data_IF_034409587651
#
_entry.id   IF_034409587651
#
_cell.length_a   1.000
_cell.length_b   1.000
_cell.length_c   1.000
_cell.angle_alpha   90.00
_cell.angle_beta   90.00
_cell.angle_gamma   90.00
#
_symmetry.space_group_name_H-M   'P 1'
#
loop_
_entity.id
_entity.type
_entity.pdbx_description
1 polymer ?
#
# COMPACT_ATOMS: atom_id res chain seq x y z
N UNK A 1 4.81 -5.39 26.57
CA UNK A 1 4.01 -5.69 25.97
C UNK A 1 3.50 -5.13 24.31
N UNK A 2 3.75 -6.42 23.46
CA UNK A 2 3.25 -5.79 21.99
C UNK A 2 1.97 -5.65 22.47
N UNK A 3 1.89 -4.30 21.43
CA UNK A 3 0.71 -3.75 21.12
C UNK A 3 -0.25 -4.42 20.09
N UNK A 4 -1.43 -4.15 20.56
CA UNK A 4 -2.48 -3.60 19.19
C UNK A 4 -3.17 -2.62 18.24
N UNK A 5 -2.31 -2.82 17.21
CA UNK A 5 -2.99 -1.37 16.63
C UNK A 5 -4.34 -1.19 16.39
N UNK A 6 -4.29 -0.03 15.97
CA UNK A 6 -6.12 0.33 15.97
C UNK A 6 -6.43 0.01 13.89
N UNK A 7 -5.44 -0.42 13.22
CA UNK A 7 -5.75 -1.24 12.01
C UNK A 7 -5.39 -2.73 12.24
N UNK A 8 -4.97 -3.40 12.84
CA UNK A 8 -5.05 -4.61 13.32
C UNK A 8 -6.70 -4.89 13.88
N UNK A 9 -6.97 -3.67 14.56
CA UNK A 9 -8.12 -3.84 15.23
C UNK A 9 -9.63 -3.95 13.98
N UNK A 10 -9.24 -2.92 13.25
CA UNK A 10 -10.24 -2.74 11.89
C UNK A 10 -10.17 -4.03 11.45
N UNK A 11 -9.09 -4.34 10.82
CA UNK A 11 -8.71 -5.63 9.87
C UNK A 11 -9.10 -6.84 10.20
N UNK A 12 -9.61 -7.13 11.44
CA UNK A 12 -9.75 -8.31 12.43
C UNK A 12 -11.18 -8.30 12.72
N UNK A 13 -11.88 -6.91 12.86
CA UNK A 13 -13.25 -6.60 12.86
C UNK A 13 -13.93 -6.72 11.81
N UNK A 14 -13.44 -6.60 10.96
CA UNK A 14 -13.45 -6.77 9.02
C UNK A 14 -13.78 -8.38 8.98
N UNK A 15 -12.68 -9.04 8.90
CA UNK A 15 -12.71 -10.42 8.83
C UNK A 15 -13.64 -11.20 9.75
N UNK A 16 -14.03 -10.82 11.28
CA UNK A 16 -15.30 -11.30 11.64
C UNK A 16 -16.92 -10.33 11.32
N UNK A 17 -17.11 -9.75 10.56
CA UNK A 17 -18.18 -9.09 10.23
C UNK A 17 -18.38 -9.73 8.75
N UNK A 18 -17.03 -10.37 8.02
CA UNK A 18 -17.31 -11.05 6.73
C UNK A 18 -18.32 -12.75 7.00
N UNK A 19 -17.41 -12.98 8.05
CA UNK A 19 -18.49 -14.27 8.79
C UNK A 19 -19.78 -13.99 9.46
N UNK A 20 -19.63 -13.36 10.32
CA UNK A 20 -21.29 -12.94 11.08
C UNK A 20 -22.32 -12.23 10.44
N UNK A 21 -22.06 -11.45 9.55
CA UNK A 21 -23.19 -10.98 8.47
C UNK A 21 -23.76 -12.58 7.29
N UNK A 22 -22.95 -13.27 7.23
CA UNK A 22 -23.95 -13.66 6.01
C UNK A 22 -24.53 -15.11 6.54
N UNK A 23 -23.68 -15.17 8.15
CA UNK A 23 -23.96 -16.27 8.69
C UNK A 23 -25.42 -16.31 9.37
N UNK A 24 -25.17 -15.38 10.09
CA UNK A 24 -26.79 -14.74 11.17
C UNK A 24 -27.97 -14.85 10.43
N UNK A 25 -28.10 -14.44 8.85
CA UNK A 25 -29.68 -14.74 8.69
C UNK A 25 -29.80 -16.62 7.90
N UNK A 26 -28.49 -16.93 7.88
CA UNK A 26 -28.27 -18.56 7.99
C UNK A 26 -29.38 -19.37 8.37
N UNK A 27 -27.94 -19.03 9.41
CA UNK A 27 -28.61 -19.49 10.77
C UNK A 27 -29.75 -19.61 11.70
N UNK A 28 -30.51 -17.95 11.32
CA UNK A 28 -32.02 -18.10 11.60
C UNK A 28 -32.68 -18.95 11.02
N UNK A 29 -32.69 -19.03 9.42
CA UNK A 29 -33.00 -19.76 8.49
C UNK A 29 -33.39 -21.43 8.67
N UNK A 30 -31.91 -21.85 9.05
CA UNK A 30 -31.62 -23.10 9.31
C UNK A 30 -31.87 -23.80 10.54
N UNK A 31 -32.28 -22.67 11.58
CA UNK A 31 -32.88 -23.08 12.71
C UNK A 31 -34.73 -23.45 12.69
N UNK A 32 -35.21 -22.66 11.58
CA UNK A 32 -36.50 -22.26 11.10
C UNK A 32 -36.59 -23.45 10.29
N UNK A 33 -35.69 -24.23 9.62
CA UNK A 33 -35.72 -25.13 8.41
C UNK A 33 -35.34 -26.59 8.95
N UNK A 34 -34.54 -26.51 10.54
CA UNK A 34 -34.39 -27.66 11.12
C UNK A 34 -35.21 -28.72 11.28
N UNK A 35 -36.60 -28.45 10.94
CA UNK A 35 -38.04 -29.64 11.35
C UNK A 35 -38.05 -29.85 9.88
N UNK A 36 -37.60 -29.77 8.57
CA UNK A 36 -37.75 -29.64 7.57
C UNK A 36 -36.50 -30.26 6.12
N UNK A 37 -35.35 -30.02 6.62
CA UNK A 37 -33.88 -30.11 5.54
C UNK A 37 -33.19 -31.13 6.00
N UNK A 38 -31.98 -31.68 4.82
CA UNK A 38 -31.23 -32.70 5.31
C UNK A 38 -30.38 -32.02 5.93
N UNK A 39 -29.76 -31.36 7.22
CA UNK A 39 -28.35 -30.62 7.24
C UNK A 39 -26.68 -31.50 7.31
N UNK A 40 -27.37 -32.56 7.37
CA UNK A 40 -25.93 -32.90 6.30
C UNK A 40 -25.40 -32.81 5.43
N UNK A 41 -26.10 -32.22 4.30
CA UNK A 41 -25.77 -32.32 2.64
C UNK A 41 -25.30 -30.43 3.04
N UNK A 42 -25.58 -29.69 3.50
CA UNK A 42 -25.29 -28.25 3.35
C UNK A 42 -24.25 -27.77 4.67
N UNK A 43 -23.58 -29.04 5.81
CA UNK A 43 -22.79 -28.61 6.71
C UNK A 43 -21.23 -28.41 6.24
N UNK A 44 -20.71 -29.18 4.93
CA UNK A 44 -19.46 -29.15 4.47
C UNK A 44 -19.03 -27.40 4.26
N UNK A 45 -20.46 -26.36 3.23
CA UNK A 45 -20.52 -25.65 2.59
C UNK A 45 -20.39 -24.80 3.73
N UNK A 46 -21.59 -24.70 5.18
CA UNK A 46 -21.88 -23.85 6.08
C UNK A 46 -20.53 -23.54 6.53
N UNK A 47 -19.60 -24.84 6.81
CA UNK A 47 -18.69 -24.69 8.14
C UNK A 47 -17.68 -24.17 7.02
N UNK A 48 -17.21 -24.23 5.87
CA UNK A 48 -16.41 -23.56 4.68
C UNK A 48 -16.62 -22.19 4.49
N UNK A 49 -17.76 -21.43 4.69
CA UNK A 49 -18.42 -20.09 4.97
C UNK A 49 -17.82 -19.61 6.18
N UNK A 50 -17.99 -20.56 7.29
CA UNK A 50 -18.18 -19.95 8.49
C UNK A 50 -16.36 -19.89 8.68
N UNK A 51 -15.26 -20.73 8.17
CA UNK A 51 -13.76 -20.61 9.18
C UNK A 51 -13.01 -19.91 7.89
N UNK A 52 -13.32 -20.19 6.62
CA UNK A 52 -12.45 -19.82 5.30
C UNK A 52 -11.79 -18.22 5.96
N UNK A 53 -12.75 -17.29 6.03
CA UNK A 53 -11.66 -16.10 6.04
C UNK A 53 -11.31 -16.05 7.19
N UNK A 54 -11.28 -16.31 8.09
CA UNK A 54 -10.55 -16.22 9.70
C UNK A 54 -9.43 -16.89 9.57
N UNK A 55 -9.33 -18.82 9.19
CA UNK A 55 -8.31 -19.07 9.14
C UNK A 55 -7.44 -19.03 7.93
N UNK A 56 -7.84 -18.31 6.77
CA UNK A 56 -6.95 -17.56 5.60
C UNK A 56 -6.01 -16.45 6.24
N UNK A 57 -6.87 -15.64 6.95
CA UNK A 57 -6.53 -14.53 7.70
C UNK A 57 -5.13 -14.99 8.63
N UNK A 58 -5.93 -15.88 9.95
CA UNK A 58 -4.79 -16.04 10.68
C UNK A 58 -3.61 -16.52 10.20
N UNK A 59 -3.28 -17.89 9.00
CA UNK A 59 -2.47 -17.93 8.40
C UNK A 59 -1.52 -17.31 7.99
N UNK A 60 -1.83 -16.16 7.37
CA UNK A 60 -1.52 -15.37 6.27
C UNK A 60 -0.94 -14.12 7.46
N UNK A 61 -1.44 -13.96 7.76
CA UNK A 61 -0.97 -12.24 9.25
C UNK A 61 -1.80 -12.74 10.38
N UNK A 62 -1.39 -13.42 11.19
CA UNK A 62 -1.92 -13.58 12.61
C UNK A 62 -1.50 -12.50 13.51
N UNK A 63 -2.63 -11.94 14.39
CA UNK A 63 -1.69 -10.60 15.49
C UNK A 63 -0.26 -11.56 16.05
N UNK A 64 0.47 -10.68 16.96
CA UNK A 64 1.69 -11.64 17.56
C UNK A 64 1.33 -12.07 18.61
N UNK A 65 1.76 -13.21 18.54
CA UNK A 65 2.00 -13.85 20.18
C UNK A 65 2.25 -12.85 21.44
N UNK A 66 1.43 -13.31 21.81
CA UNK A 66 1.30 -12.33 23.43
C UNK A 66 0.66 -11.19 23.13
N UNK A 67 -0.26 -10.51 22.44
CA UNK A 67 -0.61 -9.31 22.00
C UNK A 67 -2.21 -9.73 22.70
N UNK A 68 -3.23 -8.62 23.12
CA UNK A 68 -4.35 -8.71 23.28
C UNK A 68 -5.47 -9.26 22.20
N UNK A 69 -4.89 -8.68 21.00
CA UNK A 69 -5.68 -9.44 20.09
C UNK A 69 -5.01 -10.69 19.74
N UNK A 70 -4.40 -11.14 19.87
CA UNK A 70 -3.97 -12.35 19.93
C UNK A 70 -4.41 -13.51 20.58
N UNK A 71 -4.46 -13.29 22.14
CA UNK A 71 -5.11 -13.63 23.19
C UNK A 71 -6.84 -13.81 23.27
N UNK A 72 -7.42 -12.81 22.49
CA UNK A 72 -8.47 -12.73 22.03
C UNK A 72 -9.47 -13.66 20.88
N UNK A 73 -8.80 -13.81 19.38
CA UNK A 73 -8.60 -14.26 18.43
C UNK A 73 -8.24 -15.78 18.49
N UNK A 74 -7.29 -16.58 19.27
CA UNK A 74 -6.82 -17.18 19.01
C UNK A 74 -7.74 -18.96 19.42
N UNK A 75 -8.52 -18.58 20.50
CA UNK A 75 -9.45 -19.30 21.17
C UNK A 75 -10.74 -19.85 19.45
N UNK A 76 -11.38 -18.73 18.86
CA UNK A 76 -11.98 -18.79 17.61
C UNK A 76 -11.11 -19.65 17.22
N UNK A 77 -9.99 -19.31 16.50
CA UNK A 77 -9.11 -20.07 15.79
C UNK A 77 -9.17 -21.57 16.01
N UNK A 78 -9.22 -22.18 16.96
CA UNK A 78 -9.04 -23.53 17.56
C UNK A 78 -10.29 -23.80 17.48
N UNK A 79 -11.51 -23.00 17.81
CA UNK A 79 -12.63 -23.70 17.31
C UNK A 79 -12.84 -24.02 16.11
N UNK A 80 -12.68 -22.89 14.96
CA UNK A 80 -12.73 -23.16 13.45
C UNK A 80 -11.88 -24.35 13.16
N UNK A 81 -10.85 -24.50 13.37
CA UNK A 81 -9.88 -25.78 13.47
C UNK A 81 -10.82 -27.31 14.07
N UNK A 82 -11.48 -26.73 14.94
CA UNK A 82 -12.33 -28.23 15.39
C UNK A 82 -13.75 -28.65 14.50
N UNK A 83 -13.64 -27.59 13.71
CA UNK A 83 -15.45 -27.80 13.58
C UNK A 83 -14.53 -29.16 12.29
N UNK A 84 -15.40 -30.72 12.43
CA UNK A 84 -15.77 -31.55 11.36
C UNK A 84 -16.74 -30.68 10.26
N UNK A 85 -15.88 -30.99 8.96
CA UNK A 85 -16.90 -31.23 7.83
C UNK A 85 -17.73 -31.87 7.79
N UNK A 86 -17.62 -33.29 8.29
CA UNK A 86 -18.33 -34.32 8.20
C UNK A 86 -20.06 -34.59 8.82
N UNK A 87 -19.63 -33.42 10.51
CA UNK A 87 -20.80 -33.07 11.26
C UNK A 87 -21.57 -32.71 10.94
N UNK A 88 -23.19 -32.84 10.61
CA UNK A 88 -24.18 -32.57 9.90
C UNK A 88 -24.69 -31.57 11.19
N UNK A 89 -24.52 -31.36 12.48
CA UNK A 89 -25.17 -30.88 13.35
C UNK A 89 -24.73 -29.14 13.27
N UNK A 90 -25.80 -28.85 13.48
CA UNK A 90 -25.69 -27.07 13.27
C UNK A 90 -25.27 -26.64 14.65
N UNK A 91 -25.19 -27.80 15.86
CA UNK A 91 -24.86 -26.90 17.12
C UNK A 91 -23.76 -26.49 17.15
N UNK A 92 -22.22 -27.35 17.17
CA UNK A 92 -21.07 -26.79 16.68
C UNK A 92 -20.65 -25.92 15.75
N UNK A 93 -21.46 -25.40 14.78
CA UNK A 93 -21.30 -23.57 14.21
C UNK A 93 -21.74 -22.79 14.75
N UNK A 94 -23.05 -23.19 15.60
CA UNK A 94 -23.55 -22.20 16.64
C UNK A 94 -22.72 -21.85 17.49
N UNK A 95 -22.40 -22.70 18.26
CA UNK A 95 -21.33 -22.42 19.20
C UNK A 95 -19.96 -22.03 19.19
N UNK A 96 -19.75 -21.72 17.91
CA UNK A 96 -18.39 -21.09 16.87
C UNK A 96 -18.76 -19.32 16.91
N UNK A 97 -20.31 -19.50 16.21
CA UNK A 97 -20.43 -18.61 16.17
C UNK A 97 -20.44 -17.94 16.78
N UNK A 98 -21.40 -18.10 18.20
CA UNK A 98 -21.97 -17.42 19.66
C UNK A 98 -20.22 -17.38 19.85
N UNK A 99 -19.03 -18.13 19.70
CA UNK A 99 -17.58 -17.52 20.54
C UNK A 99 -17.46 -16.24 19.18
N UNK A 100 -17.88 -16.20 17.79
CA UNK A 100 -16.85 -15.15 17.20
C UNK A 100 -17.95 -13.45 17.38
N UNK A 101 -18.97 -13.96 17.68
CA UNK A 101 -19.76 -12.79 18.74
C UNK A 101 -18.76 -11.68 19.48
N UNK A 102 -18.85 -12.92 20.83
CA UNK A 102 -18.32 -11.78 21.83
C UNK A 102 -17.05 -11.80 21.25
N UNK A 103 -16.15 -12.16 20.85
CA UNK A 103 -15.20 -11.95 20.05
C UNK A 103 -14.96 -10.69 19.70
N UNK A 104 -15.63 -10.60 18.76
CA UNK A 104 -16.21 -9.26 18.04
C UNK A 104 -16.44 -8.10 18.07
N UNK A 105 -17.10 -8.30 19.88
CA UNK A 105 -17.39 -7.29 20.56
C UNK A 105 -16.71 -6.69 21.33
N UNK A 106 -15.41 -7.99 21.95
CA UNK A 106 -14.52 -7.39 22.99
C UNK A 106 -13.38 -6.87 22.15
N UNK A 107 -13.12 -7.18 20.80
CA UNK A 107 -11.58 -6.33 19.81
C UNK A 107 -11.88 -4.81 19.95
N UNK A 108 -13.25 -4.37 19.72
CA UNK A 108 -13.21 -3.24 20.29
C UNK A 108 -13.08 -2.48 21.13
N UNK A 109 -13.09 -3.08 22.46
CA UNK A 109 -12.49 -2.48 23.77
C UNK A 109 -11.20 -2.38 24.00
N UNK A 110 -10.14 -3.11 22.88
CA UNK A 110 -9.00 -3.55 23.40
C UNK A 110 -8.57 -1.71 23.22
N UNK A 111 -7.41 -1.80 24.06
CA UNK A 111 -6.70 -0.75 24.80
C UNK A 111 -5.19 -0.40 23.45
N UNK A 112 -5.55 0.28 22.68
CA UNK A 112 -4.78 0.74 21.68
C UNK A 112 -3.75 2.11 21.74
N UNK A 113 -3.54 1.99 23.46
CA UNK A 113 -2.72 3.03 23.94
C UNK A 113 -1.27 2.67 24.62
N UNK A 114 -1.05 0.82 23.60
CA UNK A 114 0.14 0.52 24.33
C UNK A 114 1.58 0.78 23.92
N UNK A 115 2.40 0.26 23.81
CA UNK A 115 3.41 0.38 23.32
C UNK A 115 3.72 -0.15 21.33
N UNK A 116 3.72 0.52 20.14
CA UNK A 116 4.11 0.18 19.14
C UNK A 116 5.30 -0.91 18.84
N UNK A 117 5.13 -1.36 18.40
CA UNK A 117 6.39 -2.46 17.95
C UNK A 117 7.11 -1.81 16.59
N UNK A 118 8.04 -2.67 16.19
CA UNK A 118 8.60 -2.71 14.87
C UNK A 118 8.02 -3.79 14.20
N UNK A 119 7.76 -4.48 14.74
CA UNK A 119 7.33 -5.72 13.48
C UNK A 119 5.74 -5.34 13.32
N UNK A 120 5.05 -5.15 13.79
CA UNK A 120 3.83 -4.11 13.79
C UNK A 120 3.41 -3.39 12.56
N UNK A 121 4.98 -2.42 13.26
CA UNK A 121 4.78 -0.92 11.65
C UNK A 121 5.80 -1.72 10.50
N UNK A 122 6.49 -2.64 10.29
CA UNK A 122 7.07 -3.35 9.54
C UNK A 122 5.73 -4.36 8.44
N UNK A 123 4.90 -4.78 9.54
CA UNK A 123 3.88 -5.60 9.15
C UNK A 123 2.61 -5.01 7.86
N UNK A 124 2.10 -4.12 8.49
CA UNK A 124 1.66 -2.58 8.32
C UNK A 124 1.69 -2.20 6.85
N UNK A 125 3.44 -1.78 7.33
CA UNK A 125 4.11 -1.29 5.87
C UNK A 125 4.24 -2.48 4.64
N UNK A 126 4.63 -3.54 4.92
CA UNK A 126 4.12 -4.84 3.96
C UNK A 126 2.94 -5.04 3.15
N UNK A 127 1.65 -5.07 4.13
CA UNK A 127 0.73 -4.96 3.71
C UNK A 127 0.67 -3.80 3.10
N UNK A 128 0.71 -2.55 2.80
CA UNK A 128 0.14 -1.15 2.62
C UNK A 128 0.72 -1.42 0.66
N UNK A 129 2.46 -1.97 1.03
CA UNK A 129 2.78 -2.32 -0.22
C UNK A 129 1.97 -3.20 -1.14
N UNK A 130 1.96 -3.98 -0.83
CA UNK A 130 1.12 -5.32 -1.45
C UNK A 130 0.06 -4.81 -1.79
N UNK A 131 -1.17 -3.89 -1.51
CA UNK A 131 -2.25 -3.74 -1.36
C UNK A 131 -2.15 -2.23 -2.60
N UNK A 132 -1.46 -1.77 -2.65
CA UNK A 132 -0.91 -0.72 -3.37
C UNK A 132 -0.60 -1.08 -4.71
N UNK A 133 0.31 -2.32 -4.89
CA UNK A 133 0.34 -2.76 -6.09
C UNK A 133 -0.59 -3.87 -6.75
N UNK A 134 -0.74 -4.31 -5.81
CA UNK A 134 -2.85 -5.14 -6.31
C UNK A 134 -3.42 -3.91 -6.78
N UNK A 135 -3.98 -3.08 -6.27
CA UNK A 135 -4.68 -1.82 -6.87
C UNK A 135 -4.17 -1.53 -8.35
N UNK A 136 -2.95 -1.02 -8.44
CA UNK A 136 -1.77 -1.15 -9.49
C UNK A 136 -2.14 -2.06 -10.73
N UNK A 137 -2.14 -3.41 -10.39
CA UNK A 137 -2.22 -4.39 -11.50
C UNK A 137 -3.45 -4.54 -11.95
N UNK A 138 -4.62 -4.51 -10.49
CA UNK A 138 -6.09 -4.74 -10.96
C UNK A 138 -6.52 -3.64 -11.85
N UNK A 139 -5.90 -2.66 -11.32
CA UNK A 139 -7.10 -1.66 -12.21
C UNK A 139 -6.60 -1.71 -13.74
N UNK A 140 -5.33 -2.02 -13.98
CA UNK A 140 -5.37 -2.42 -16.34
C UNK A 140 -6.02 -3.36 -16.31
N UNK A 141 -5.99 -4.92 -15.68
CA UNK A 141 -6.83 -5.65 -15.58
C UNK A 141 -8.42 -5.72 -15.61
N UNK A 142 -8.89 -4.94 -15.03
CA UNK A 142 -10.08 -4.64 -14.86
C UNK A 142 -10.46 -3.43 -16.09
N UNK A 143 -9.57 -2.62 -16.30
CA UNK A 143 -10.08 -2.13 -17.93
C UNK A 143 -10.12 -3.22 -19.13
N UNK A 144 -9.12 -3.75 -19.23
CA UNK A 144 -9.49 -4.88 -20.29
C UNK A 144 -10.53 -5.68 -20.18
N UNK A 145 -10.72 -6.29 -19.15
CA UNK A 145 -11.86 -6.62 -18.81
C UNK A 145 -13.61 -5.96 -19.40
N UNK A 146 -13.65 -4.65 -18.98
CA UNK A 146 -14.49 -3.69 -19.67
C UNK A 146 -14.33 -3.76 -21.03
N UNK A 147 -13.15 -3.75 -21.75
CA UNK A 147 -12.98 -3.80 -23.41
C UNK A 147 -13.61 -4.85 -23.84
N UNK A 148 -13.19 -6.08 -23.11
CA UNK A 148 -13.36 -7.46 -23.94
C UNK A 148 -14.79 -7.98 -23.95
N UNK A 149 -15.48 -7.28 -22.09
CA UNK A 149 -16.93 -7.53 -22.65
C UNK A 149 -17.68 -7.12 -23.04
N UNK A 150 -17.26 -5.50 -23.59
CA UNK A 150 -18.03 -4.87 -24.81
C UNK A 150 -17.35 -5.02 -25.78
N UNK A 151 -16.00 -5.95 -26.48
CA UNK A 151 -15.69 -6.46 -27.93
C UNK A 151 -17.10 -7.78 -27.73
N UNK A 152 -17.12 -8.61 -26.98
CA UNK A 152 -18.07 -9.15 -26.86
C UNK A 152 -19.63 -9.04 -27.40
N UNK A 153 -20.00 -7.92 -26.81
CA UNK A 153 -21.29 -7.99 -26.86
C UNK A 153 -21.53 -7.15 -28.57
N UNK A 154 -20.19 -6.29 -29.04
CA UNK A 154 -20.20 -5.79 -30.03
C UNK A 154 -20.16 -7.15 -31.49
N UNK A 155 -19.32 -8.11 -30.92
CA UNK A 155 -19.75 -9.13 -31.93
C UNK A 155 -21.05 -9.94 -32.02
N UNK A 156 -21.82 -9.95 -30.73
CA UNK A 156 -23.27 -10.62 -30.75
C UNK A 156 -23.85 -9.79 -31.05
N UNK A 157 -23.93 -8.02 -31.09
CA UNK A 157 -24.56 -7.37 -32.25
C UNK A 157 -24.73 -6.96 -33.49
N UNK A 158 -23.63 -7.62 -33.69
CA UNK A 158 -23.01 -7.34 -35.43
C UNK A 158 -24.36 -8.38 -35.99
N UNK A 159 -25.08 -9.53 -35.39
CA UNK A 159 -26.12 -10.76 -35.85
C UNK A 159 -26.91 -10.79 -35.64
N UNK A 160 -27.23 -9.32 -34.73
CA UNK A 160 -28.69 -9.29 -34.47
C UNK A 160 -29.52 -7.86 -35.22
N UNK A 161 -28.47 -6.67 -35.13
CA UNK A 161 -28.80 -5.81 -35.51
C UNK A 161 -29.15 -4.77 -34.09
N UNK A 162 -28.33 -4.95 -33.06
CA UNK A 162 -28.76 -4.41 -32.13
C UNK A 162 -28.06 -3.11 -31.83
N UNK A 163 -28.38 -2.18 -31.93
CA UNK A 163 -27.65 -0.62 -31.26
C UNK A 163 -26.87 -0.45 -29.75
N UNK A 164 -25.30 -0.05 -29.70
CA UNK A 164 -24.71 -0.30 -28.62
C UNK A 164 -24.44 0.76 -28.01
N UNK A 165 -24.55 1.17 -26.58
CA UNK A 165 -24.47 2.64 -26.16
C UNK A 165 -22.97 3.01 -26.18
N UNK A 166 -22.18 3.96 -26.89
CA UNK A 166 -20.99 4.53 -27.08
C UNK A 166 -19.92 4.86 -26.13
N UNK A 167 -20.91 5.04 -24.62
CA UNK A 167 -19.99 5.49 -23.57
C UNK A 167 -20.42 4.43 -22.59
N UNK A 168 -19.29 4.99 -21.90
CA UNK A 168 -19.28 4.10 -20.46
C UNK A 168 -19.37 5.41 -18.85
N UNK A 169 -20.83 5.24 -18.42
CA UNK A 169 -20.93 6.52 -17.42
C UNK A 169 -20.06 6.10 -16.18
N UNK A 170 -19.42 7.05 -15.85
CA UNK A 170 -18.10 6.33 -14.38
C UNK A 170 -18.67 6.69 -13.59
N UNK A 171 -20.14 7.21 -13.33
CA UNK A 171 -20.68 7.08 -12.29
C UNK A 171 -21.76 5.79 -11.61
N UNK A 172 -22.34 5.50 -12.70
CA UNK A 172 -23.33 4.21 -12.30
C UNK A 172 -22.49 2.89 -12.67
N UNK A 173 -21.25 2.95 -13.30
CA UNK A 173 -20.57 2.42 -14.20
C UNK A 173 -21.31 1.32 -15.21
N UNK A 174 -22.60 1.58 -15.81
CA UNK A 174 -22.95 1.40 -16.90
C UNK A 174 -23.15 1.66 -18.27
N UNK A 175 -23.10 0.76 -18.91
CA UNK A 175 -23.13 1.52 -20.31
C UNK A 175 -24.64 2.62 -20.70
N UNK A 176 -23.88 3.33 -21.51
CA UNK A 176 -25.12 4.96 -21.87
C UNK A 176 -24.87 5.48 -23.45
N UNK A 177 -25.64 5.63 -24.30
CA UNK A 177 -26.01 6.22 -25.26
C UNK A 177 -25.25 8.12 -25.42
N UNK A 178 -25.28 8.31 -24.34
CA UNK A 178 -25.54 10.25 -24.27
C UNK A 178 -23.79 10.53 -23.71
N UNK A 179 -23.51 11.37 -24.14
CA UNK A 179 -22.63 12.24 -23.72
C UNK A 179 -22.93 13.43 -22.51
N UNK A 180 -22.06 12.68 -21.44
CA UNK A 180 -22.14 13.81 -20.31
C UNK A 180 -20.63 13.99 -19.67
N UNK A 181 -20.44 14.77 -18.39
CA UNK A 181 -19.38 15.25 -18.40
C UNK A 181 -19.14 13.94 -17.16
N UNK A 182 -19.75 13.00 -17.15
CA UNK A 182 -19.58 11.44 -16.32
C UNK A 182 -18.73 10.45 -17.42
N UNK A 183 -19.47 10.54 -18.25
CA UNK A 183 -19.10 9.45 -19.47
C UNK A 183 -17.46 9.52 -19.90
N UNK A 184 -17.38 8.63 -20.61
CA UNK A 184 -15.83 8.43 -21.31
C UNK A 184 -16.37 7.00 -22.46
N UNK A 185 -15.89 7.74 -23.54
CA UNK A 185 -16.31 6.84 -25.05
C UNK A 185 -15.19 5.12 -24.62
N UNK A 186 -15.35 4.26 -25.24
CA UNK A 186 -15.27 3.00 -25.41
C UNK A 186 -14.02 3.12 -26.02
N UNK A 187 -13.81 3.91 -27.36
CA UNK A 187 -12.99 4.09 -28.17
C UNK A 187 -11.97 4.95 -27.66
N UNK A 188 -12.15 5.80 -26.69
CA UNK A 188 -11.03 6.51 -25.81
C UNK A 188 -10.63 5.57 -24.84
N UNK A 189 -11.49 4.98 -23.73
CA UNK A 189 -11.06 3.79 -23.13
C UNK A 189 -9.61 3.03 -24.21
N UNK A 190 -10.11 2.46 -24.99
CA UNK A 190 -9.57 1.70 -25.89
C UNK A 190 -8.18 2.33 -25.70
N UNK A 191 -8.36 3.22 -26.93
CA UNK A 191 -7.09 4.28 -27.22
C UNK A 191 -5.79 4.48 -25.84
N UNK A 192 -6.47 4.14 -24.76
CA UNK A 192 -5.58 4.75 -23.64
C UNK A 192 -5.26 3.66 -22.76
N UNK A 193 -6.11 2.74 -23.23
CA UNK A 193 -5.59 1.38 -22.24
C UNK A 193 -4.54 0.21 -23.06
N UNK A 194 -5.43 0.41 -24.53
CA UNK A 194 -5.01 -0.76 -25.01
C UNK A 194 -3.05 -0.89 -25.37
N UNK A 195 -2.45 -1.98 -25.33
CA UNK A 195 -1.01 -2.10 -25.80
C UNK A 195 -0.70 -1.58 -26.99
N UNK A 196 -1.80 -2.11 -28.20
CA UNK A 196 -1.84 -1.67 -29.75
C UNK A 196 -2.46 -3.25 -30.28
N UNK A 197 -2.45 -2.94 -31.90
CA UNK A 197 -3.01 -4.58 -32.82
C UNK A 197 -1.85 -5.06 -32.27
N UNK A 198 -2.08 -6.09 -31.46
CA UNK A 198 -1.06 -7.41 -31.61
C UNK A 198 -1.90 -8.33 -33.09
N UNK A 199 -0.63 -8.82 -33.54
CA UNK A 199 -0.67 -9.45 -34.30
C UNK A 199 -1.01 -11.43 -34.29
N UNK A 200 -2.02 -12.23 -34.96
CA UNK A 200 -2.29 -13.25 -34.35
C UNK A 200 -0.74 -13.70 -33.90
N UNK A 201 -0.19 -14.05 -33.85
CA UNK A 201 1.45 -15.02 -33.79
C UNK A 201 1.96 -14.35 -32.33
N UNK A 202 1.78 -12.82 -32.07
CA UNK A 202 2.36 -11.82 -30.95
C UNK A 202 0.76 -12.51 -30.07
N UNK A 203 -0.20 -12.47 -29.99
CA UNK A 203 -1.23 -13.19 -29.19
C UNK A 203 -1.27 -14.63 -28.70
N UNK A 204 -0.20 -15.51 -29.46
CA UNK A 204 0.11 -16.92 -29.33
C UNK A 204 1.45 -17.06 -28.68
N UNK A 205 2.11 -16.16 -28.65
CA UNK A 205 3.75 -15.99 -28.26
C UNK A 205 3.89 -16.01 -26.37
N UNK A 206 2.27 -15.05 -26.02
CA UNK A 206 2.50 -14.22 -24.86
C UNK A 206 3.09 -13.10 -25.02
N UNK A 207 2.64 -12.04 -24.58
CA UNK A 207 2.82 -10.64 -25.30
C UNK A 207 3.93 -9.52 -23.81
N UNK A 208 4.79 -9.67 -24.83
CA UNK A 208 6.11 -8.77 -24.15
C UNK A 208 5.64 -7.60 -23.97
N UNK A 209 4.49 -6.77 -24.91
CA UNK A 209 3.81 -5.41 -25.10
C UNK A 209 2.92 -5.40 -24.14
N UNK A 210 2.01 -6.39 -23.73
CA UNK A 210 0.76 -5.88 -23.06
C UNK A 210 1.47 -5.25 -21.53
N UNK A 211 2.84 -5.93 -20.82
CA UNK A 211 3.17 -5.41 -20.26
C UNK A 211 3.53 -3.83 -20.01
N UNK A 212 3.86 -2.80 -21.11
CA UNK A 212 4.25 -2.05 -21.49
C UNK A 212 3.12 -0.61 -22.05
N UNK A 213 1.83 -1.09 -21.95
CA UNK A 213 0.33 0.03 -22.27
C UNK A 213 0.85 1.06 -21.67
N UNK A 214 0.49 2.43 -21.96
CA UNK A 214 0.76 3.48 -21.59
C UNK A 214 0.03 3.68 -19.99
N UNK A 215 -1.10 3.60 -20.49
CA UNK A 215 -1.52 3.32 -18.62
C UNK A 215 -0.97 2.55 -17.64
N UNK A 216 -0.02 1.48 -17.93
CA UNK A 216 0.82 0.58 -16.56
C UNK A 216 1.63 2.16 -16.08
N UNK A 217 1.53 2.55 -16.85
CA UNK A 217 3.05 4.42 -16.22
C UNK A 217 1.80 4.68 -15.55
N UNK A 218 0.55 5.24 -15.18
CA UNK A 218 -0.29 5.50 -14.49
C UNK A 218 -0.43 5.27 -13.36
N UNK A 219 -0.81 3.57 -13.24
CA UNK A 219 -0.93 2.88 -12.22
C UNK A 219 0.26 2.83 -11.14
N UNK A 220 1.74 2.63 -12.27
CA UNK A 220 2.80 2.59 -11.51
C UNK A 220 3.56 4.22 -10.58
N UNK A 221 2.31 5.28 -11.21
CA UNK A 221 2.95 5.98 -10.71
C UNK A 221 1.99 6.56 -9.75
N UNK A 222 0.65 6.33 -9.11
CA UNK A 222 0.05 5.98 -8.29
C UNK A 222 0.56 5.58 -7.30
N UNK A 223 1.28 3.82 -7.30
CA UNK A 223 1.16 2.99 -5.79
C UNK A 223 2.76 3.73 -5.72
N UNK A 224 4.01 3.75 -6.39
CA UNK A 224 5.06 4.34 -5.86
C UNK A 224 4.80 5.96 -5.62
N UNK A 225 3.98 6.77 -5.56
CA UNK A 225 4.06 7.63 -4.99
C UNK A 225 3.13 7.94 -3.60
N UNK A 226 2.35 7.13 -3.60
CA UNK A 226 1.25 6.73 -2.59
C UNK A 226 2.04 6.01 -1.49
N UNK A 227 2.98 5.16 -2.06
CA UNK A 227 3.57 4.20 -1.07
C UNK A 227 4.82 5.01 -0.39
N UNK A 228 5.58 5.78 -1.08
CA UNK A 228 6.40 6.53 -0.65
C UNK A 228 6.44 8.18 0.29
N UNK A 229 4.65 8.67 0.10
CA UNK A 229 4.54 9.51 0.89
C UNK A 229 3.84 8.63 2.34
N UNK A 230 3.19 7.29 2.55
CA UNK A 230 3.26 6.61 3.37
C UNK A 230 4.45 6.59 4.29
N UNK A 231 5.33 6.17 3.46
CA UNK A 231 7.28 5.81 4.39
C UNK A 231 7.18 7.35 5.20
N UNK A 232 7.42 8.26 4.12
CA UNK A 232 7.95 9.65 4.91
C UNK A 232 6.85 10.13 6.14
N UNK A 233 5.86 9.78 5.71
CA UNK A 233 4.84 10.57 6.69
C UNK A 233 3.97 10.02 7.46
N UNK A 234 3.66 8.62 7.67
CA UNK A 234 3.45 7.60 8.82
C UNK A 234 4.94 6.33 9.05
N UNK A 235 5.27 5.59 8.08
CA UNK A 235 5.79 4.70 8.44
C UNK A 235 7.21 5.11 9.06
N UNK A 236 8.20 6.17 8.68
CA UNK A 236 9.00 6.22 9.46
C UNK A 236 8.98 7.08 10.68
N UNK A 237 8.32 8.29 10.58
CA UNK A 237 7.48 8.69 12.06
C UNK A 237 7.13 7.43 13.33
N UNK A 238 6.53 6.24 13.00
CA UNK A 238 6.39 5.32 13.82
C UNK A 238 7.97 4.49 14.03
N UNK A 239 8.40 4.49 13.10
CA UNK A 239 9.84 3.37 14.03
C UNK A 239 10.81 4.26 14.09
N UNK A 240 10.70 5.80 14.10
CA UNK A 240 11.56 6.90 15.31
C UNK A 240 10.79 6.40 16.35
N UNK A 241 9.61 6.61 16.67
CA UNK A 241 9.16 6.70 18.00
C UNK A 241 9.08 5.63 18.78
N UNK A 242 9.30 4.41 17.91
CA UNK A 242 9.53 2.98 18.70
C UNK A 242 10.86 2.94 18.85
N UNK A 243 12.01 3.60 18.15
CA UNK A 243 13.36 3.35 18.42
C UNK A 243 13.66 4.68 19.40
N UNK A 244 12.99 5.20 19.56
CA UNK A 244 13.11 6.49 20.66
C UNK A 244 14.08 7.19 20.20
N UNK A 245 14.24 7.46 19.08
CA UNK A 245 15.26 8.47 17.35
C UNK A 245 15.09 9.37 16.67
N UNK A 246 15.65 9.84 16.14
CA UNK A 246 15.28 11.04 15.29
C UNK A 246 15.05 10.57 13.89
N UNK A 247 13.09 10.73 13.09
CA UNK A 247 13.31 10.62 12.04
C UNK A 247 13.96 10.64 11.01
N UNK A 248 15.14 11.42 11.41
CA UNK A 248 16.76 10.77 10.15
C UNK A 248 17.35 10.34 10.24
N UNK A 249 17.32 9.92 11.22
CA UNK A 249 18.07 8.09 11.82
C UNK A 249 17.59 7.18 10.61
N UNK A 250 16.08 7.16 10.64
CA UNK A 250 15.55 6.48 10.04
C UNK A 250 15.95 6.08 9.07
N UNK A 251 17.21 5.54 8.74
CA UNK A 251 17.35 5.47 6.75
C UNK A 251 16.99 4.49 6.04
N UNK A 252 17.06 3.93 4.73
CA UNK A 252 16.84 2.80 3.97
C UNK A 252 17.07 2.93 2.64
N UNK A 253 18.00 2.61 1.97
CA UNK A 253 18.36 2.06 0.60
C UNK A 253 16.87 2.03 -0.42
N UNK A 254 16.24 1.06 0.02
CA UNK A 254 15.06 0.95 -0.35
C UNK A 254 14.33 2.17 -0.62
N UNK A 255 14.17 2.72 0.09
CA UNK A 255 13.39 4.19 0.22
C UNK A 255 13.68 4.79 -0.45
N UNK A 256 14.69 5.21 -0.39
CA UNK A 256 15.87 6.25 -1.24
C UNK A 256 15.61 6.34 -2.71
N UNK A 257 15.75 4.87 -2.95
CA UNK A 257 15.56 4.43 -4.86
C UNK A 257 14.26 4.95 -5.08
N UNK A 258 13.32 4.21 -3.75
CA UNK A 258 11.66 4.62 -4.27
C UNK A 258 11.47 5.55 -4.74
N UNK A 259 12.03 6.70 -3.54
CA UNK A 259 12.17 8.22 -3.81
C UNK A 259 12.58 8.82 -5.20
N UNK A 260 13.48 8.63 -5.22
CA UNK A 260 14.14 9.19 -6.66
C UNK A 260 13.20 8.77 -7.73
N UNK A 261 12.71 7.11 -8.06
CA UNK A 261 11.40 7.10 -8.96
C UNK A 261 10.02 8.06 -8.71
N UNK A 262 9.64 8.45 -7.92
CA UNK A 262 9.05 9.23 -7.31
C UNK A 262 9.19 10.84 -8.03
N UNK A 263 10.25 10.88 -7.83
CA UNK A 263 10.63 12.75 -8.50
C UNK A 263 10.48 12.44 -10.19
N UNK A 264 10.96 11.55 -10.18
CA UNK A 264 10.77 11.20 -11.90
C UNK A 264 8.96 11.38 -12.35
N UNK A 265 7.93 10.52 -11.54
CA UNK A 265 6.82 11.05 -11.29
C UNK A 265 5.94 12.58 -11.50
N UNK A 266 6.61 12.81 -10.14
CA UNK A 266 6.31 14.19 -9.61
C UNK A 266 6.96 15.55 -10.87
N UNK A 267 7.62 15.25 -11.25
CA UNK A 267 8.41 16.34 -12.01
C UNK A 267 9.03 15.87 -13.81
N UNK A 268 8.81 14.56 -14.12
CA UNK A 268 9.28 13.82 -15.09
C UNK A 268 8.06 13.64 -15.82
N UNK A 269 7.04 12.89 -15.45
CA UNK A 269 5.62 12.52 -16.25
C UNK A 269 5.97 10.91 -16.27
N UNK A 270 6.81 10.44 -15.40
CA UNK A 270 7.36 9.13 -15.01
C UNK A 270 8.18 9.13 -16.31
N UNK A 271 9.22 9.72 -16.84
CA UNK A 271 10.35 9.38 -17.32
C UNK A 271 11.22 9.47 -16.72
N UNK A 272 11.82 7.94 -16.57
CA UNK A 272 13.21 7.79 -15.62
C UNK A 272 14.27 8.90 -16.28
N UNK A 273 14.77 9.74 -14.97
CA UNK A 273 15.96 11.05 -14.86
C UNK A 273 16.47 10.67 -13.54
N UNK A 274 16.18 10.65 -12.62
CA UNK A 274 16.45 10.35 -11.38
C UNK A 274 16.92 8.90 -10.96
N UNK A 275 16.00 8.24 -11.29
CA UNK A 275 16.01 6.59 -11.05
C UNK A 275 16.70 5.92 -11.43
N UNK A 276 17.44 6.70 -13.12
CA UNK A 276 18.60 6.28 -14.19
C UNK A 276 19.63 5.56 -12.98
N UNK A 277 20.59 6.44 -11.83
CA UNK A 277 21.40 6.35 -10.62
C UNK A 277 20.94 5.29 -9.81
N UNK A 278 19.57 4.45 -9.66
CA UNK A 278 19.39 3.36 -9.00
C UNK A 278 20.31 2.39 -9.17
N UNK A 279 20.97 1.62 -7.79
CA UNK A 279 21.65 0.60 -8.11
C UNK A 279 20.65 -0.75 -7.39
N UNK A 280 19.71 -0.42 -6.75
CA UNK A 280 19.18 -1.79 -6.37
C UNK A 280 17.92 -1.75 -7.58
N UNK A 281 17.29 -0.74 -7.92
CA UNK A 281 16.07 -0.95 -8.80
C UNK A 281 16.73 -0.35 -10.02
N UNK A 282 17.79 -1.24 -11.68
CA UNK A 282 18.30 -0.96 -12.53
C UNK A 282 17.01 -1.23 -13.50
N UNK A 283 15.92 -1.18 -13.30
CA UNK A 283 14.67 -0.98 -14.16
C UNK A 283 14.59 -0.42 -15.29
N UNK A 284 14.90 0.71 -15.92
CA UNK A 284 14.41 1.83 -16.29
C UNK A 284 16.16 2.25 -16.68
N UNK A 285 16.39 2.80 -17.98
CA UNK A 285 17.29 3.49 -18.61
C UNK A 285 16.95 5.13 -18.68
N UNK A 286 17.87 6.05 -18.23
CA UNK A 286 17.39 7.32 -18.65
C UNK A 286 16.47 7.55 -20.04
N UNK A 287 15.46 8.37 -19.62
CA UNK A 287 14.63 8.91 -20.93
C UNK A 287 13.56 7.30 -21.23
N UNK A 288 13.80 6.39 -20.56
CA UNK A 288 12.39 5.90 -20.82
C UNK A 288 11.34 5.61 -20.16
N UNK A 289 10.17 5.60 -20.35
CA UNK A 289 8.70 5.35 -19.40
C UNK A 289 8.99 4.33 -18.68
N UNK A 290 8.34 4.93 -16.75
CA UNK A 290 8.80 3.75 -16.11
C UNK A 290 7.52 2.83 -16.00
N UNK A 291 7.77 1.64 -16.45
CA UNK A 291 6.51 0.50 -16.41
C UNK A 291 7.11 -0.53 -16.02
N UNK A 292 6.79 -1.05 -14.69
CA UNK A 292 7.38 -1.80 -14.37
C UNK A 292 7.05 -3.22 -14.35
N UNK A 293 7.54 -4.33 -14.91
CA UNK A 293 7.02 -5.19 -15.71
C UNK A 293 7.44 -6.62 -14.29
N UNK A 294 6.57 -7.52 -14.97
CA UNK A 294 6.22 -9.04 -13.48
C UNK A 294 7.63 -9.17 -12.60
N UNK A 295 8.39 -9.05 -13.66
CA UNK A 295 9.88 -9.38 -13.05
C UNK A 295 10.66 -8.21 -12.10
N UNK A 296 10.21 -7.08 -13.01
CA UNK A 296 10.17 -5.53 -11.42
C UNK A 296 9.79 -5.95 -10.38
N UNK A 297 8.41 -5.90 -10.49
CA UNK A 297 7.55 -6.44 -8.82
C UNK A 297 8.02 -7.52 -8.34
N UNK A 298 8.60 -8.66 -8.73
CA UNK A 298 8.83 -9.79 -7.66
C UNK A 298 10.45 -9.33 -7.16
N UNK A 299 11.45 -8.69 -7.59
CA UNK A 299 12.30 -7.77 -7.61
C UNK A 299 11.91 -7.08 -6.10
N UNK A 300 10.93 -6.32 -6.36
CA UNK A 300 10.30 -4.91 -5.47
C UNK A 300 10.31 -5.69 -3.91
N UNK A 301 9.63 -6.95 -4.09
CA UNK A 301 9.17 -7.62 -3.13
C UNK A 301 10.43 -8.49 -2.21
N UNK A 302 11.15 -8.76 -2.83
CA UNK A 302 11.93 -9.29 -2.53
C UNK A 302 13.50 -8.24 -2.00
N UNK A 303 13.49 -7.37 -2.51
CA UNK A 303 14.49 -6.07 -1.91
C UNK A 303 13.48 -5.20 -0.84
N UNK A 304 12.01 -4.91 -0.20
CA UNK A 304 11.37 -5.09 0.40
C UNK A 304 11.81 -5.56 1.88
N UNK A 305 11.42 -6.78 1.58
CA UNK A 305 12.07 -7.77 2.48
C UNK A 305 13.04 -8.12 2.65
N UNK A 306 14.10 -7.65 2.32
CA UNK A 306 15.61 -7.14 2.90
C UNK A 306 15.35 -5.57 3.72
N UNK A 307 14.54 -4.99 3.24
CA UNK A 307 14.57 -3.34 3.61
C UNK A 307 13.81 -3.44 5.36
N UNK A 308 12.94 -4.44 5.24
CA UNK A 308 12.30 -4.93 6.34
C UNK A 308 12.83 -5.57 7.28
N UNK A 309 13.99 -6.27 7.47
CA UNK A 309 15.27 -6.64 8.18
C UNK A 309 15.98 -5.99 8.63
N UNK A 310 16.09 -5.25 7.29
CA UNK A 310 17.46 -4.31 8.33
C UNK A 310 16.80 -3.31 8.88
N UNK A 311 15.57 -2.41 8.78
CA UNK A 311 14.89 -1.89 9.27
C UNK A 311 14.12 -2.33 11.08
N UNK A 312 14.62 -3.76 11.40
CA UNK A 312 14.04 -4.38 12.67
C UNK A 312 15.71 -3.87 13.66
N UNK A 313 16.62 -3.16 12.82
CA UNK A 313 17.20 -2.94 13.66
C UNK A 313 17.54 -1.32 14.34
N UNK A 314 17.87 -1.26 15.39
CA UNK A 314 17.82 0.38 15.65
C UNK A 314 18.89 0.93 14.88
N UNK A 315 18.50 2.17 13.95
CA UNK A 315 19.65 2.94 13.82
C UNK A 315 20.52 2.91 14.87
N UNK A 316 21.79 2.97 14.06
CA UNK A 316 22.70 3.46 15.07
C UNK A 316 23.14 5.10 15.27
N UNK A 317 22.89 5.19 16.59
CA UNK A 317 23.15 6.98 16.97
C UNK A 317 24.11 7.61 15.96
N UNK A 318 23.85 8.66 14.85
CA UNK A 318 24.48 9.34 14.34
C UNK A 318 24.86 10.70 15.64
N UNK A 319 26.68 9.86 15.39
CA UNK A 319 27.48 11.00 16.37
C UNK A 319 26.92 12.08 15.69
N UNK A 320 26.59 12.97 16.79
CA UNK A 320 26.09 14.91 15.64
C UNK A 320 27.41 15.28 14.96
N UNK A 321 27.61 14.78 13.59
CA UNK A 321 28.05 15.17 12.67
C UNK A 321 26.91 16.47 12.87
N UNK A 322 27.63 17.90 13.18
CA UNK A 322 27.10 19.06 12.63
C UNK A 322 27.22 19.13 11.14
N UNK A 323 26.05 18.79 10.87
CA UNK A 323 25.79 18.79 9.40
C UNK A 323 25.72 20.60 9.63
N UNK A 324 26.49 21.03 8.54
CA UNK A 324 26.43 22.37 8.41
C UNK A 324 25.46 23.06 7.63
N UNK A 325 24.04 23.21 8.11
CA UNK A 325 23.21 23.95 7.44
C UNK A 325 23.28 25.16 6.68
N UNK A 326 22.95 25.53 5.89
CA UNK A 326 23.44 26.67 4.57
C UNK A 326 22.58 27.73 5.14
N UNK A 327 22.67 29.25 5.82
CA UNK A 327 22.22 30.12 6.47
C UNK A 327 21.45 30.68 4.74
N UNK A 328 20.17 30.71 4.72
CA UNK A 328 19.26 30.93 4.02
C UNK A 328 19.30 33.10 4.08
N UNK A 329 19.67 33.66 3.49
CA UNK A 329 20.26 34.76 3.78
C UNK A 329 20.62 35.87 2.72
N UNK A 330 19.91 36.62 2.10
CA UNK A 330 20.52 37.86 0.75
C UNK A 330 21.19 38.85 1.43
N UNK A 331 22.69 39.09 0.53
CA UNK A 331 23.44 40.08 0.97
C UNK A 331 23.56 40.76 0.30
N UNK A 332 24.13 41.94 0.15
CA UNK A 332 24.69 42.50 -1.22
C UNK A 332 25.79 41.88 -2.01
N UNK A 333 26.10 42.65 -3.04
CA UNK A 333 27.35 42.05 -3.95
C UNK A 333 28.61 42.74 -2.75
N UNK A 334 28.48 43.74 -2.72
CA UNK A 334 29.37 44.70 -2.13
C UNK A 334 29.92 44.47 -0.21
N UNK A 335 29.07 44.17 0.39
CA UNK A 335 29.18 43.38 1.84
C UNK A 335 29.65 41.90 2.08
N UNK A 336 29.45 41.10 0.14
CA UNK A 336 30.21 39.68 0.17
C UNK A 336 31.21 40.01 -0.01
N UNK A 337 31.68 40.85 -1.03
CA UNK A 337 33.16 41.26 -1.11
C UNK A 337 34.33 41.61 0.08
N UNK A 338 33.54 42.62 0.67
CA UNK A 338 34.11 43.37 2.03
C UNK A 338 34.23 42.20 2.78
N UNK A 339 33.06 41.01 3.33
CA UNK A 339 33.22 39.84 4.15
C UNK A 339 34.35 38.75 3.91
N UNK A 340 35.00 38.58 2.38
CA UNK A 340 35.76 37.69 1.75
C UNK A 340 37.03 38.51 2.13
N UNK A 341 37.16 39.99 1.84
CA UNK A 341 38.06 40.68 2.52
C UNK A 341 38.59 40.40 3.61
N UNK A 342 37.59 41.05 4.59
CA UNK A 342 38.18 40.51 5.89
C UNK A 342 38.50 39.19 6.07
N UNK A 343 37.91 37.97 5.60
CA UNK A 343 38.04 36.71 5.84
C UNK A 343 39.83 36.49 5.34
N UNK A 344 40.06 37.11 4.23
CA UNK A 344 41.05 36.83 3.59
C UNK A 344 42.21 37.60 4.32
N UNK A 345 42.39 38.68 5.09
CA UNK A 345 43.29 39.37 5.69
C UNK A 345 43.12 38.60 7.17
N UNK A 346 42.54 38.02 7.43
CA UNK A 346 42.37 36.61 8.51
C UNK A 346 43.25 35.67 8.70
N UNK A 347 44.12 35.82 8.98
CA UNK A 347 44.98 34.78 8.68
C UNK A 347 45.01 33.36 9.33
N UNK A 348 44.21 32.31 8.58
CA UNK A 348 43.51 31.04 9.49
C UNK A 348 42.45 30.85 9.63
N UNK A 349 41.62 31.95 9.45
CA UNK A 349 39.99 31.85 9.76
C UNK A 349 39.24 31.56 8.63
N UNK A 350 38.80 30.52 8.09
CA UNK A 350 37.57 30.35 7.02
C UNK A 350 36.31 31.26 6.95
N UNK A 351 36.03 30.83 6.04
CA UNK A 351 34.82 31.92 5.64
C UNK A 351 33.21 31.55 6.57
N UNK A 352 33.58 30.51 6.84
CA UNK A 352 32.39 29.35 7.36
C UNK A 352 32.88 29.75 8.96
N UNK A 353 33.71 30.09 9.27
CA UNK A 353 34.43 30.54 10.67
C UNK A 353 34.42 31.57 11.40
N UNK A 354 34.13 32.95 10.57
CA UNK A 354 33.91 34.13 10.37
C UNK A 354 32.30 33.95 10.21
N UNK A 355 31.44 33.78 9.65
CA UNK A 355 29.98 33.76 9.35
C UNK A 355 29.66 32.90 10.72
N UNK A 356 30.06 31.97 10.93
CA UNK A 356 29.59 31.84 12.26
C UNK A 356 30.05 32.16 14.02
N UNK A 357 31.08 33.21 13.86
CA UNK A 357 31.37 34.10 14.86
C UNK A 357 30.54 35.18 14.49
N UNK A 358 30.50 36.07 13.85
CA UNK A 358 29.28 36.94 12.85
C UNK A 358 28.01 36.86 13.33
N UNK A 359 27.47 35.95 13.35
CA UNK A 359 25.86 35.44 13.61
C UNK A 359 26.11 34.66 15.28
N UNK A 360 26.84 34.37 15.84
CA UNK A 360 27.26 34.35 17.59
C UNK A 360 27.16 35.44 18.12
N UNK A 361 28.50 36.23 17.91
CA UNK A 361 27.96 37.52 18.03
C UNK A 361 26.73 38.85 18.08
N UNK A 362 25.94 38.26 16.75
CA UNK A 362 24.74 39.21 17.00
C UNK A 362 23.25 38.35 17.45
N UNK A 363 23.78 37.42 17.68
CA UNK A 363 22.73 36.44 18.54
C UNK A 363 23.08 36.93 20.28
N UNK A 364 24.31 36.99 20.57
CA UNK A 364 25.12 37.44 21.75
C UNK A 364 24.27 39.04 22.01
N UNK A 365 24.37 39.62 20.79
CA UNK A 365 24.28 41.15 21.25
C UNK A 365 22.53 41.28 21.17
N UNK A 366 21.26 40.56 20.37
CA UNK A 366 20.41 40.64 20.18
C UNK A 366 19.29 39.36 20.97
N UNK A 367 19.79 38.20 21.96
CA UNK A 367 19.15 37.83 22.41
C UNK A 367 18.20 38.25 23.87
N UNK A 368 17.46 37.97 23.71
CA UNK A 368 15.89 38.90 24.97
C UNK A 368 16.33 37.89 26.11
N UNK A 369 16.81 38.89 27.07
CA UNK A 369 17.29 38.47 28.72
C UNK A 369 16.30 37.49 29.44
#
# INVERSE_FOLDING_TARGET
MAMTTWQAIDRWTKVLDEILIPMTPFMCAAQSMERFAAPEKQAPGAIKTATDALLSTWNTDPPPPGTPLHELLAPAVDAARALDPRDGRLAPIREYLGLLRVVRDQIQTLDTSGVLTVDEVLLDMELELKLSVLVARLGHQGIMHLIDQRRREYGRSVTKVVDLPDYLDLHTMEPTAESSATTLSYSAILAKADPGILTPEEFVRGDDQADKAPILKRFAGQWIVSFYTEWEDLFRKQLAEVYGCSVDDIKSPFFQELGRMRNDFGHGRGICKKSASNKLFRWFAKGEPIIPTRENYRELFEEFEKACEALRTPPAPEEAVVQRQPVRAKVTPDLNAEFDRAVAASHGVTADEALTDALRTWIDRNAPA
#
